data_IF_280881913816
#
_entry.id   IF_280881913816
#
_cell.length_a   1.000
_cell.length_b   1.000
_cell.length_c   1.000
_cell.angle_alpha   90.00
_cell.angle_beta   90.00
_cell.angle_gamma   90.00
#
_symmetry.space_group_name_H-M   'P 1'
#
loop_
_entity.id
_entity.type
_entity.pdbx_description
1 polymer ?
#
# COMPACT_ATOMS: atom_id res chain seq x y z
N UNK A 1 4.16 -15.40 -8.86
CA UNK A 1 3.63 -14.40 -7.74
C UNK A 1 3.87 -15.37 -6.58
N UNK A 2 4.36 -14.24 -5.08
CA UNK A 2 4.24 -15.03 -4.24
C UNK A 2 3.26 -15.96 -3.54
N UNK A 3 2.25 -15.24 -3.98
CA UNK A 3 0.88 -16.32 -3.31
C UNK A 3 1.15 -17.77 -4.08
N UNK A 4 1.24 -18.07 -5.17
CA UNK A 4 1.36 -19.33 -5.78
C UNK A 4 2.31 -20.31 -4.87
N UNK A 5 3.24 -19.86 -4.12
CA UNK A 5 4.13 -20.69 -2.84
C UNK A 5 3.99 -20.28 -1.56
N UNK A 6 3.38 -19.26 -1.21
CA UNK A 6 3.08 -19.01 0.33
C UNK A 6 1.43 -19.17 0.61
N UNK A 7 0.64 -19.46 -0.29
CA UNK A 7 -0.60 -19.64 0.00
C UNK A 7 -1.13 -17.79 1.04
N UNK A 8 -2.69 -17.79 0.98
CA UNK A 8 -3.10 -16.63 2.11
C UNK A 8 -2.81 -16.70 3.18
N UNK A 9 -2.26 -17.58 3.55
CA UNK A 9 -2.28 -18.11 5.49
C UNK A 9 -0.78 -17.33 5.58
N UNK A 10 0.43 -17.09 4.65
CA UNK A 10 1.37 -16.58 5.07
C UNK A 10 1.45 -15.51 4.20
N UNK A 11 0.76 -14.47 3.93
CA UNK A 11 1.32 -13.24 3.35
C UNK A 11 0.09 -12.76 4.05
N UNK A 12 0.67 -11.33 4.52
CA UNK A 12 -0.37 -10.41 5.23
C UNK A 12 -0.03 -9.16 4.25
N UNK A 13 -1.54 -8.37 3.36
CA UNK A 13 -1.29 -7.26 2.96
C UNK A 13 -0.84 -5.67 3.76
N UNK A 14 0.00 -5.00 3.64
CA UNK A 14 -0.16 -4.13 4.21
C UNK A 14 0.32 -2.98 3.03
N UNK A 15 -0.41 -1.90 3.54
CA UNK A 15 -0.49 -0.63 3.06
C UNK A 15 0.69 0.38 2.39
N UNK A 16 1.81 0.16 4.06
CA UNK A 16 2.87 0.81 3.96
C UNK A 16 2.48 2.13 3.23
N UNK A 17 1.16 3.44 4.16
CA UNK A 17 0.69 3.94 3.96
C UNK A 17 0.74 5.48 4.40
N UNK A 18 1.14 6.43 4.02
CA UNK A 18 1.80 7.70 4.51
C UNK A 18 0.14 8.53 4.44
N UNK A 19 0.36 9.70 5.24
CA UNK A 19 -0.52 10.55 5.75
C UNK A 19 -1.44 11.34 4.06
N UNK A 20 -1.30 10.92 2.88
CA UNK A 20 -1.46 11.42 2.32
C UNK A 20 -2.67 10.07 1.46
N UNK A 21 -3.00 9.21 2.05
CA UNK A 21 -3.68 8.21 1.42
C UNK A 21 -5.12 8.01 1.59
N UNK A 22 -5.64 7.86 0.68
CA UNK A 22 -7.21 8.75 0.51
C UNK A 22 -7.26 10.05 0.37
N UNK A 23 -6.40 10.67 0.34
CA UNK A 23 -6.55 12.69 -0.09
C UNK A 23 -6.13 12.64 -1.72
N UNK A 24 -6.57 13.41 -2.17
CA UNK A 24 -6.39 14.46 -3.44
C UNK A 24 -4.91 15.41 -3.21
N UNK A 25 -4.21 14.93 -2.36
CA UNK A 25 -2.86 15.80 -1.91
C UNK A 25 -2.04 15.82 -3.15
N UNK A 26 -1.51 16.73 -3.68
CA UNK A 26 -0.45 16.49 -4.38
C UNK A 26 1.23 16.79 -3.87
N UNK A 27 0.82 17.07 -2.44
CA UNK A 27 2.40 17.25 -2.05
C UNK A 27 2.19 16.74 -0.81
N UNK A 28 2.96 16.16 0.30
CA UNK A 28 3.02 15.94 1.50
C UNK A 28 4.41 15.68 2.28
N UNK A 29 4.32 15.78 3.20
CA UNK A 29 5.40 15.63 4.30
C UNK A 29 5.73 14.28 5.04
N UNK A 30 6.77 13.61 4.22
CA UNK A 30 7.07 12.00 4.80
C UNK A 30 7.57 12.14 6.33
N UNK A 31 6.98 11.17 7.41
CA UNK A 31 7.65 11.45 8.71
C UNK A 31 7.29 12.71 9.68
N UNK A 32 8.19 13.34 10.24
CA UNK A 32 7.46 14.82 11.09
C UNK A 32 7.10 15.68 10.08
N UNK A 33 5.71 16.52 10.75
CA UNK A 33 5.98 17.96 9.84
C UNK A 33 6.72 19.33 10.02
N UNK A 34 7.34 18.78 11.37
CA UNK A 34 8.57 20.17 11.06
C UNK A 34 9.76 19.76 10.16
N UNK A 35 10.24 18.57 10.67
CA UNK A 35 11.48 18.09 9.46
C UNK A 35 11.18 16.76 9.08
N UNK A 36 10.17 16.84 8.63
CA UNK A 36 10.08 15.77 7.56
C UNK A 36 10.80 15.61 6.15
N UNK A 37 10.40 14.72 4.96
CA UNK A 37 10.46 14.68 4.19
C UNK A 37 9.83 15.45 2.78
N UNK A 38 10.04 16.64 2.02
CA UNK A 38 9.05 16.90 1.04
C UNK A 38 9.12 15.66 0.26
N UNK A 39 7.68 15.30 -0.41
CA UNK A 39 6.87 14.58 -0.89
C UNK A 39 6.52 14.82 -2.14
N UNK A 40 6.29 14.27 -3.47
CA UNK A 40 5.13 14.73 -4.47
C UNK A 40 4.51 13.42 -4.53
N UNK A 41 3.03 14.09 -4.77
CA UNK A 41 2.15 12.69 -5.47
C UNK A 41 1.35 12.77 -6.37
N UNK A 42 1.80 12.02 -7.44
CA UNK A 42 1.39 11.88 -9.15
C UNK A 42 1.63 10.62 -9.61
N UNK A 43 0.33 10.56 -10.34
CA UNK A 43 0.16 9.26 -10.62
C UNK A 43 -0.21 8.01 -9.79
N UNK A 44 -0.48 8.66 -8.71
CA UNK A 44 -1.14 7.54 -7.75
C UNK A 44 0.19 6.76 -6.64
N UNK A 45 1.20 7.75 -6.77
CA UNK A 45 2.38 7.10 -6.09
C UNK A 45 3.37 8.46 -5.56
N UNK A 46 3.55 8.53 -4.22
CA UNK A 46 4.30 9.12 -3.52
C UNK A 46 6.22 8.91 -4.20
N UNK A 47 6.41 10.11 -4.41
CA UNK A 47 8.16 10.59 -4.96
C UNK A 47 8.73 11.61 -4.10
N UNK A 48 10.23 10.99 -3.92
CA UNK A 48 11.06 12.15 -3.55
C UNK A 48 10.80 13.25 -4.85
N UNK A 49 10.76 14.69 -4.39
CA UNK A 49 10.74 15.65 -5.41
C UNK A 49 11.15 15.52 -6.69
N UNK A 50 12.33 15.23 -6.58
CA UNK A 50 13.60 14.86 -8.30
C UNK A 50 13.02 13.59 -8.28
N UNK A 51 12.13 13.00 -8.26
CA UNK A 51 11.63 11.38 -8.63
C UNK A 51 12.82 10.61 -8.38
N UNK A 52 13.49 10.18 -8.00
CA UNK A 52 14.97 9.75 -7.54
C UNK A 52 14.71 8.20 -6.71
N UNK A 53 12.99 8.57 -6.00
CA UNK A 53 12.93 7.43 -5.38
C UNK A 53 11.30 7.30 -4.84
N UNK A 54 10.57 6.29 -4.30
CA UNK A 54 8.90 6.03 -3.59
C UNK A 54 9.57 7.10 -2.35
N UNK A 55 8.37 7.24 -1.98
CA UNK A 55 8.16 7.75 -0.50
C UNK A 55 7.21 7.40 0.08
N UNK A 56 7.35 6.39 0.17
CA UNK A 56 6.23 5.73 0.85
C UNK A 56 5.10 5.29 0.09
N UNK A 57 3.73 5.17 0.50
CA UNK A 57 2.91 4.50 -0.38
C UNK A 57 1.76 5.05 0.19
N UNK A 58 0.40 5.55 -0.83
CA UNK A 58 -0.71 6.04 -0.38
C UNK A 58 -2.25 4.94 -1.03
N UNK A 59 -1.89 3.93 -1.14
CA UNK A 59 -3.08 3.09 -1.43
C UNK A 59 -3.86 2.91 0.19
N UNK A 60 -4.73 2.68 0.00
CA UNK A 60 -5.69 2.21 0.81
C UNK A 60 -5.70 0.85 1.09
N UNK A 61 -6.74 0.13 2.53
CA UNK A 61 -6.78 -1.06 2.05
C UNK A 61 -7.59 -2.18 1.32
N UNK A 62 -8.89 -1.17 0.88
CA UNK A 62 -9.72 -1.79 -0.36
C UNK A 62 -9.15 -1.94 -1.28
N UNK A 63 -8.05 -1.01 -1.81
CA UNK A 63 -7.43 -1.15 -3.11
C UNK A 63 -6.35 -1.92 -3.47
N UNK A 64 -5.76 -2.84 -2.44
CA UNK A 64 -5.10 -3.90 -1.77
C UNK A 64 -5.64 -4.94 -2.19
N UNK A 65 -7.28 -5.19 -1.71
CA UNK A 65 -7.89 -5.88 -2.09
C UNK A 65 -8.48 -5.97 -3.53
N UNK A 66 -8.72 -5.28 -3.99
CA UNK A 66 -9.12 -5.20 -5.47
C UNK A 66 -8.20 -5.26 -6.44
N UNK A 67 -6.11 -5.11 -6.25
CA UNK A 67 -5.45 -5.59 -6.89
C UNK A 67 -5.13 -6.77 -6.37
N UNK A 68 -5.17 -7.47 -5.92
CA UNK A 68 -5.22 -8.95 -5.54
C UNK A 68 -6.17 -9.52 -6.31
N UNK A 69 -7.37 -9.37 -6.21
CA UNK A 69 -8.47 -10.02 -7.44
C UNK A 69 -8.60 -9.66 -8.57
N UNK A 70 -8.39 -8.52 -9.06
CA UNK A 70 -8.53 -7.75 -10.55
C UNK A 70 -7.15 -8.22 -10.89
N UNK A 71 -6.37 -7.73 -10.72
CA UNK A 71 -4.58 -7.98 -10.92
C UNK A 71 -3.78 -9.57 -10.95
N UNK A 72 -3.61 -9.78 -9.83
CA UNK A 72 -3.42 -10.71 -9.89
C UNK A 72 -4.49 -11.85 -9.26
N UNK A 73 -5.66 -12.39 -9.63
CA UNK A 73 -6.44 -12.93 -9.83
C UNK A 73 -6.03 -14.07 -8.61
N UNK A 74 -6.15 -13.39 -7.67
CA UNK A 74 -6.49 -14.05 -6.61
C UNK A 74 -7.95 -14.29 -5.80
N UNK A 75 -8.49 -15.57 -5.39
CA UNK A 75 -9.95 -15.36 -5.19
C UNK A 75 -10.35 -14.30 -4.08
N UNK A 76 -11.12 -13.76 -4.32
CA UNK A 76 -11.55 -12.73 -3.36
C UNK A 76 -11.70 -13.21 -1.53
N UNK A 77 -12.13 -14.53 -1.16
CA UNK A 77 -12.07 -14.75 -0.18
C UNK A 77 -10.34 -14.73 0.70
N UNK A 78 -9.81 -15.33 -0.34
CA UNK A 78 -8.20 -15.38 0.05
C UNK A 78 -7.68 -14.03 -0.09
N UNK A 79 -8.14 -13.45 -0.77
CA UNK A 79 -7.56 -11.39 -0.54
C UNK A 79 -7.94 -11.17 0.37
N UNK A 80 -9.36 -11.47 1.28
CA UNK A 80 -9.74 -10.74 2.47
C UNK A 80 -9.30 -11.82 3.47
N UNK A 81 -8.79 -12.69 3.23
CA UNK A 81 -7.89 -13.60 4.48
C UNK A 81 -6.47 -12.64 4.80
N UNK A 82 -6.17 -12.56 3.48
CA UNK A 82 -4.82 -11.84 3.62
C UNK A 82 -4.69 -10.36 4.08
N UNK A 83 -5.58 -9.76 4.08
CA UNK A 83 -5.68 -8.51 4.61
C UNK A 83 -6.43 -8.50 6.14
N UNK A 84 -7.02 -9.15 6.75
CA UNK A 84 -7.31 -9.49 8.24
C UNK A 84 -6.92 -10.63 8.57
N UNK A 85 -7.38 -11.96 8.96
CA UNK A 85 -7.01 -13.19 9.62
C UNK A 85 -5.64 -13.39 9.42
N UNK A 86 -4.91 -13.31 8.36
CA UNK A 86 -3.72 -13.80 8.43
C UNK A 86 -2.91 -12.70 9.16
N UNK A 87 -3.11 -11.35 9.12
CA UNK A 87 -2.18 -10.31 10.07
C UNK A 87 -3.12 -10.36 11.14
N UNK A 88 -3.94 -10.87 11.73
CA UNK A 88 -3.96 -10.36 13.18
C UNK A 88 -3.79 -12.35 13.93
N UNK A 89 -2.58 -12.64 13.06
CA UNK A 89 -2.38 -14.16 14.13
C UNK A 89 -0.82 -13.90 13.89
N UNK A 90 0.14 -12.58 13.53
CA UNK A 90 1.18 -12.11 13.86
C UNK A 90 1.79 -11.14 14.59
#
# INVERSE_FOLDING_TARGET
MVYKFKGADKIALCTDAMRSAGTNSKYSMLGSLVNGQKVIIEDGVAKLPNRSAFAGSIATADRLVRTMVNVASVPLIEAVKMISLTPSRI
#
